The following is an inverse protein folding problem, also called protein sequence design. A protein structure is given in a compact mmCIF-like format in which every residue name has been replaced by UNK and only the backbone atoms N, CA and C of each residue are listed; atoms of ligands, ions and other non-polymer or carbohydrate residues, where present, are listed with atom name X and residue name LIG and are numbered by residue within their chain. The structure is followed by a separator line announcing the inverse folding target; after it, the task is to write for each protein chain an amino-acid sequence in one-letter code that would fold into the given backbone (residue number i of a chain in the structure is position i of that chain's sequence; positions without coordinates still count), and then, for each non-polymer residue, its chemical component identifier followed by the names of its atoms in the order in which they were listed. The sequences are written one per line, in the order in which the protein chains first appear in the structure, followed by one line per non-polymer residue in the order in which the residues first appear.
data_IF_320118191231
#
_entry.id   IF_320118191231
#
_cell.length_a   1.000
_cell.length_b   1.000
_cell.length_c   1.000
_cell.angle_alpha   90.00
_cell.angle_beta   90.00
_cell.angle_gamma   90.00
#
_symmetry.space_group_name_H-M   'P 1'
#
loop_
_entity.id
_entity.type
_entity.pdbx_description
1 polymer ?
#
# COMPACT_ATOMS: atom_id res chain seq x y z
N UNK A 1 -33.56 -15.26 -10.59
CA UNK A 1 -33.62 -14.71 -11.78
C UNK A 1 -33.07 -13.05 -10.79
N UNK A 2 -32.51 -12.60 -11.81
CA UNK A 2 -31.44 -11.37 -11.71
C UNK A 2 -32.85 -10.13 -11.81
N UNK A 3 -32.90 -9.45 -10.59
CA UNK A 3 -33.69 -8.57 -10.90
C UNK A 3 -33.84 -7.17 -11.96
N UNK A 4 -34.82 -7.12 -12.92
CA UNK A 4 -35.15 -6.11 -13.81
C UNK A 4 -34.62 -4.62 -13.57
N UNK A 5 -33.43 -4.38 -13.76
CA UNK A 5 -32.96 -3.15 -13.22
C UNK A 5 -33.55 -1.88 -14.77
N UNK A 6 -34.38 -1.16 -14.17
CA UNK A 6 -34.82 0.30 -15.09
C UNK A 6 -33.63 0.54 -15.79
N UNK A 7 -33.09 0.18 -16.70
CA UNK A 7 -32.02 0.83 -17.45
C UNK A 7 -32.53 2.42 -17.98
N UNK A 8 -31.95 3.09 -18.17
CA UNK A 8 -31.70 4.52 -18.70
C UNK A 8 -32.04 4.20 -20.36
N UNK A 9 -32.48 5.09 -20.64
CA UNK A 9 -32.26 5.09 -22.88
C UNK A 9 -30.98 5.28 -23.00
N UNK A 10 -30.01 5.52 -22.58
CA UNK A 10 -28.67 5.67 -22.72
C UNK A 10 -27.89 3.96 -22.43
N UNK A 11 -28.22 3.22 -21.42
CA UNK A 11 -27.80 2.24 -21.00
C UNK A 11 -28.58 1.12 -21.27
N UNK A 12 -29.69 1.20 -22.12
CA UNK A 12 -30.33 0.18 -22.79
C UNK A 12 -29.91 0.45 -24.60
N UNK A 13 -29.24 1.31 -24.70
CA UNK A 13 -28.76 1.52 -26.25
C UNK A 13 -27.38 1.08 -25.81
N UNK A 14 -26.15 1.18 -24.92
CA UNK A 14 -25.28 0.46 -24.76
C UNK A 14 -25.44 -0.76 -24.75
N UNK A 15 -26.25 -1.58 -24.01
CA UNK A 15 -26.67 -2.86 -23.57
C UNK A 15 -27.43 -3.71 -24.83
N UNK A 16 -27.85 -3.05 -25.86
CA UNK A 16 -28.12 -3.21 -27.18
C UNK A 16 -26.88 -3.66 -28.18
N UNK A 17 -25.84 -2.49 -28.38
CA UNK A 17 -24.62 -2.48 -28.81
C UNK A 17 -24.08 -3.74 -28.43
N UNK A 18 -24.32 -3.95 -27.04
CA UNK A 18 -23.24 -4.75 -26.35
C UNK A 18 -24.05 -6.29 -26.72
N UNK A 19 -24.73 -6.56 -26.87
CA UNK A 19 -25.55 -7.77 -26.96
C UNK A 19 -25.69 -8.20 -28.74
N UNK A 20 -25.54 -6.86 -29.78
CA UNK A 20 -24.99 -7.23 -31.52
C UNK A 20 -23.57 -7.43 -31.74
N UNK A 21 -22.41 -6.89 -31.10
CA UNK A 21 -21.42 -7.22 -30.80
C UNK A 21 -21.38 -8.62 -30.39
N UNK A 22 -21.84 -9.32 -29.48
CA UNK A 22 -21.97 -11.11 -28.94
C UNK A 22 -22.55 -11.57 -29.89
N UNK A 23 -23.59 -11.38 -30.43
CA UNK A 23 -24.30 -12.44 -31.55
C UNK A 23 -23.59 -12.07 -32.67
N UNK A 24 -22.66 -11.25 -33.39
CA UNK A 24 -21.86 -11.31 -34.40
C UNK A 24 -20.36 -11.97 -34.22
N UNK A 25 -20.18 -12.14 -32.92
CA UNK A 25 -19.01 -13.27 -32.07
C UNK A 25 -17.54 -12.65 -32.34
N UNK A 26 -17.53 -10.63 -32.16
CA UNK A 26 -17.06 -10.08 -32.17
C UNK A 26 -16.07 -10.25 -31.10
N UNK A 27 -16.26 -11.16 -29.73
CA UNK A 27 -16.06 -11.30 -28.49
C UNK A 27 -15.42 -13.07 -28.90
N UNK A 28 -15.34 -13.75 -30.03
CA UNK A 28 -14.75 -15.33 -30.01
C UNK A 28 -14.07 -15.32 -30.38
N UNK A 29 -12.81 -14.72 -31.08
CA UNK A 29 -11.25 -14.73 -31.18
C UNK A 29 -10.64 -13.50 -31.08
N UNK A 30 -10.54 -13.17 -29.44
CA UNK A 30 -9.99 -12.08 -28.90
C UNK A 30 -8.72 -13.03 -28.76
N UNK A 31 -7.42 -12.38 -29.33
CA UNK A 31 -5.93 -12.42 -29.30
C UNK A 31 -5.16 -13.13 -27.76
N UNK A 32 -6.10 -12.82 -27.18
CA UNK A 32 -5.69 -13.13 -25.60
C UNK A 32 -6.44 -13.92 -24.69
N UNK A 33 -7.84 -14.56 -25.53
CA UNK A 33 -8.85 -15.27 -24.99
C UNK A 33 -8.35 -16.20 -23.98
N UNK A 34 -8.73 -16.58 -22.50
CA UNK A 34 -8.19 -17.50 -21.47
C UNK A 34 -7.15 -17.82 -21.59
N UNK A 35 -6.21 -16.74 -21.75
CA UNK A 35 -4.78 -16.49 -21.49
C UNK A 35 -4.16 -16.46 -20.24
N UNK A 36 -3.17 -16.43 -19.68
CA UNK A 36 -3.59 -15.85 -18.07
C UNK A 36 -2.67 -14.12 -18.74
N UNK A 37 -3.28 -13.64 -17.41
CA UNK A 37 -3.00 -12.23 -17.65
C UNK A 37 -1.45 -11.81 -18.04
N UNK A 38 -0.41 -11.09 -18.57
CA UNK A 38 1.08 -10.68 -17.96
C UNK A 38 1.39 -10.14 -16.89
N UNK A 39 2.61 -11.32 -16.39
CA UNK A 39 2.58 -10.67 -15.21
C UNK A 39 2.97 -9.54 -15.48
N UNK A 40 3.03 -8.68 -13.98
CA UNK A 40 3.13 -7.07 -14.00
C UNK A 40 4.60 -6.92 -13.96
N UNK A 41 5.20 -5.54 -14.91
CA UNK A 41 6.51 -5.41 -15.35
C UNK A 41 7.06 -5.17 -13.93
N UNK A 42 6.35 -4.71 -13.07
CA UNK A 42 6.92 -3.65 -11.95
C UNK A 42 6.55 -4.51 -10.54
N UNK A 43 5.67 -5.49 -10.54
CA UNK A 43 6.00 -6.76 -9.36
C UNK A 43 7.24 -6.46 -9.02
N UNK A 44 7.45 -6.40 -7.24
CA UNK A 44 8.31 -6.71 -6.28
C UNK A 44 8.73 -8.11 -6.78
N UNK A 45 10.14 -8.50 -6.61
CA UNK A 45 10.29 -9.91 -6.30
C UNK A 45 9.88 -10.69 -5.64
N UNK A 46 9.45 -11.82 -5.80
CA UNK A 46 8.52 -13.06 -4.93
C UNK A 46 7.13 -12.85 -4.27
N UNK A 47 6.80 -11.58 -4.95
CA UNK A 47 5.17 -11.11 -4.96
C UNK A 47 4.13 -11.92 -5.87
N UNK A 48 3.26 -12.72 -5.67
CA UNK A 48 2.24 -13.45 -6.52
C UNK A 48 1.71 -12.00 -7.32
N UNK A 49 1.47 -12.20 -8.50
CA UNK A 49 0.80 -11.38 -9.45
C UNK A 49 -0.59 -11.25 -9.12
N UNK A 50 -1.57 -12.16 -8.19
CA UNK A 50 -3.04 -11.82 -7.60
C UNK A 50 -2.35 -10.13 -6.45
N UNK A 51 -1.69 -10.91 -5.79
CA UNK A 51 -1.05 -10.44 -4.66
C UNK A 51 -1.07 -8.45 -5.15
N UNK A 52 -0.04 -8.57 -6.05
CA UNK A 52 -0.02 -7.42 -6.58
C UNK A 52 -0.80 -6.83 -6.89
N UNK A 53 -1.61 -7.39 -8.11
CA UNK A 53 -3.03 -6.68 -8.54
C UNK A 53 -3.74 -6.20 -7.30
N UNK A 54 -4.01 -6.97 -5.89
CA UNK A 54 -4.88 -6.30 -4.95
C UNK A 54 -4.37 -5.23 -4.50
N UNK A 55 -2.89 -5.58 -3.92
CA UNK A 55 -2.45 -4.03 -3.29
C UNK A 55 -2.49 -2.94 -4.37
N UNK A 56 -2.43 -3.30 -5.72
CA UNK A 56 -2.19 -2.02 -6.52
C UNK A 56 -3.88 -0.98 -6.50
N UNK A 57 -4.75 -1.90 -6.62
CA UNK A 57 -6.29 -1.85 -6.30
C UNK A 57 -6.59 -0.76 -4.99
N UNK A 58 -6.56 -1.31 -3.82
CA UNK A 58 -6.27 -0.72 -2.80
C UNK A 58 -5.75 0.66 -2.25
N UNK A 59 -4.35 0.71 -2.99
CA UNK A 59 -3.65 1.88 -3.17
C UNK A 59 -4.51 2.74 -4.19
N UNK A 60 -5.37 2.79 -4.77
CA UNK A 60 -5.54 3.72 -6.49
C UNK A 60 -6.91 3.76 -5.30
N UNK A 61 -7.23 3.48 -4.16
CA UNK A 61 -8.73 3.82 -3.43
C UNK A 61 -8.22 4.46 -2.59
N UNK A 62 -6.85 4.63 -2.08
CA UNK A 62 -6.41 5.70 -1.17
C UNK A 62 -6.23 4.26 0.22
N UNK A 63 -6.58 3.56 -0.15
CA UNK A 63 -6.25 2.46 1.39
C UNK A 63 -4.56 2.51 1.21
N UNK A 64 -3.84 2.38 2.55
CA UNK A 64 -2.71 2.59 3.54
C UNK A 64 -2.80 1.03 3.87
N UNK A 65 -1.91 0.14 3.94
CA UNK A 65 -1.55 -1.11 4.23
C UNK A 65 -1.27 -0.46 6.19
N UNK A 66 -1.77 -1.09 7.26
CA UNK A 66 -1.42 -1.13 8.50
C UNK A 66 0.23 -0.64 8.78
N UNK A 67 0.90 -1.58 8.05
CA UNK A 67 2.64 -0.88 8.22
C UNK A 67 3.15 0.03 7.42
N UNK A 68 2.05 0.44 6.36
CA UNK A 68 2.58 1.96 5.44
C UNK A 68 2.21 2.92 6.48
N UNK A 69 0.63 2.97 7.42
CA UNK A 69 0.81 4.35 8.12
C UNK A 69 1.20 4.01 9.48
N UNK A 70 1.96 2.86 10.02
CA UNK A 70 2.63 2.68 11.11
C UNK A 70 4.26 3.03 10.82
N UNK A 71 5.10 3.13 9.34
CA UNK A 71 5.91 3.51 8.79
C UNK A 71 5.96 5.01 9.11
N UNK A 72 4.96 5.79 8.52
CA UNK A 72 4.50 7.31 8.54
C UNK A 72 4.72 7.77 9.59
N UNK A 73 4.16 6.99 11.07
CA UNK A 73 3.90 7.53 12.37
C UNK A 73 5.37 7.67 12.39
N UNK A 74 6.50 6.40 12.69
CA UNK A 74 7.97 6.26 12.94
C UNK A 74 8.00 7.26 12.20
N UNK A 75 8.67 7.89 11.14
CA UNK A 75 8.98 8.13 10.56
C UNK A 75 8.97 10.45 11.32
N UNK A 76 7.35 10.27 11.13
CA UNK A 76 7.19 11.34 12.15
C UNK A 76 7.61 11.88 13.53
N UNK A 77 7.63 10.94 14.41
CA UNK A 77 7.77 10.76 15.16
C UNK A 77 9.69 10.53 15.41
N UNK A 78 10.39 10.08 15.00
CA UNK A 78 11.37 10.65 14.34
C UNK A 78 11.83 12.25 14.23
N UNK A 79 11.97 12.35 13.11
CA UNK A 79 11.26 13.77 12.99
C UNK A 79 11.27 14.96 14.19
N UNK A 80 9.83 14.39 15.38
CA UNK A 80 9.59 15.40 16.31
C UNK A 80 10.86 15.29 16.93
N UNK A 81 11.44 13.93 17.30
CA UNK A 81 12.45 14.05 18.40
C UNK A 81 13.67 14.72 18.23
N UNK A 82 14.45 14.47 16.83
CA UNK A 82 15.22 15.52 16.42
C UNK A 82 14.89 17.02 16.04
N UNK A 83 13.52 17.39 16.58
CA UNK A 83 13.77 19.20 16.67
C UNK A 83 13.27 19.27 18.19
N UNK A 84 12.84 18.28 19.36
CA UNK A 84 13.13 18.51 20.30
C UNK A 84 14.69 18.50 21.11
N UNK A 85 15.25 17.38 20.69
CA UNK A 85 16.59 17.59 20.63
C UNK A 85 17.28 18.57 20.78
N UNK A 86 16.81 19.36 19.38
CA UNK A 86 17.63 20.22 19.19
C UNK A 86 17.45 21.65 20.22
N UNK A 87 16.12 21.69 20.88
CA UNK A 87 15.41 22.72 21.63
C UNK A 87 16.48 22.22 23.40
N UNK A 88 17.33 21.01 23.37
CA UNK A 88 17.11 20.81 24.59
C UNK A 88 16.12 19.96 25.79
N UNK A 89 16.47 18.53 25.05
CA UNK A 89 15.05 17.59 26.01
C UNK A 89 16.07 17.24 27.23
N UNK A 90 15.39 16.40 28.40
CA UNK A 90 16.21 15.96 29.09
C UNK A 90 16.55 14.55 28.76
N UNK A 91 17.84 14.06 29.32
CA UNK A 91 18.23 12.83 28.92
C UNK A 91 17.34 11.55 29.26
N UNK A 92 16.85 11.48 29.87
CA UNK A 92 15.54 10.45 30.79
C UNK A 92 14.43 9.98 29.11
N UNK A 93 13.48 11.50 29.11
CA UNK A 93 12.63 11.68 28.17
C UNK A 93 13.37 10.94 26.80
N UNK A 94 14.53 11.67 26.45
CA UNK A 94 14.95 11.07 24.78
C UNK A 94 14.80 9.40 25.01
N UNK A 95 15.94 8.81 26.05
CA UNK A 95 16.21 7.79 26.11
C UNK A 95 14.69 6.73 26.44
N UNK A 96 13.12 7.58 26.89
CA UNK A 96 12.23 6.82 26.84
C UNK A 96 11.31 6.76 25.43
N UNK A 97 11.72 7.83 25.07
CA UNK A 97 11.60 8.39 23.39
C UNK A 97 11.86 7.94 22.31
N UNK A 98 13.40 7.59 22.84
CA UNK A 98 13.84 6.74 21.27
C UNK A 98 13.44 5.03 21.97
N UNK A 99 13.05 4.52 23.15
CA UNK A 99 12.30 3.26 23.16
C UNK A 99 11.03 2.73 22.62
N UNK A 100 10.70 3.83 23.03
CA UNK A 100 9.31 3.89 22.28
C UNK A 100 9.41 3.86 20.83
N UNK A 101 9.74 4.81 20.05
CA UNK A 101 10.33 4.48 18.51
C UNK A 101 10.55 2.95 18.53
N UNK A 102 11.64 2.40 19.19
CA UNK A 102 12.33 1.14 18.70
C UNK A 102 11.07 0.08 18.95
N UNK A 103 10.53 0.54 20.06
CA UNK A 103 8.64 -0.68 20.03
C UNK A 103 8.07 -0.59 19.06
N UNK A 104 7.75 0.66 18.44
CA UNK A 104 7.38 0.71 16.80
C UNK A 104 7.98 -0.06 15.87
N UNK A 105 9.04 0.17 15.58
CA UNK A 105 10.03 0.06 14.87
C UNK A 105 10.18 -1.58 14.88
N UNK A 106 9.79 -2.58 16.21
CA UNK A 106 9.59 -3.85 16.14
C UNK A 106 8.86 -4.78 15.75
N UNK A 107 7.75 -3.57 16.03
CA UNK A 107 5.96 -4.03 15.58
C UNK A 107 6.00 -3.91 13.97
N UNK A 108 6.55 -2.73 13.62
CA UNK A 108 6.16 -3.03 11.96
C UNK A 108 7.21 -3.39 11.25
N UNK A 109 8.79 -4.13 11.86
CA UNK A 109 9.66 -5.39 11.36
C UNK A 109 8.57 -6.79 11.29
N UNK A 110 7.72 -6.88 12.08
CA UNK A 110 7.00 -7.59 11.92
C UNK A 110 6.07 -8.15 11.26
N UNK A 111 4.98 -6.75 10.88
CA UNK A 111 4.23 -6.68 9.89
C UNK A 111 4.39 -6.39 8.91
N UNK A 112 5.88 -6.01 8.40
CA UNK A 112 5.93 -5.68 6.91
C UNK A 112 6.35 -6.82 5.99
N UNK A 113 5.58 -6.94 4.92
CA UNK A 113 5.83 -8.17 4.16
C UNK A 113 7.01 -8.60 3.36
N UNK A 114 7.63 -7.80 3.66
CA UNK A 114 9.56 -8.38 3.15
C UNK A 114 10.48 -7.56 4.26
N UNK A 115 11.63 -8.56 4.68
CA UNK A 115 12.34 -8.54 5.42
C UNK A 115 13.39 -7.25 4.35
N UNK A 116 13.32 -6.83 2.97
CA UNK A 116 13.93 -5.72 2.57
C UNK A 116 13.49 -4.07 2.73
N UNK A 117 12.40 -4.54 3.84
CA UNK A 117 11.32 -2.85 3.95
C UNK A 117 11.27 -2.53 5.53
N UNK A 118 12.36 -3.59 6.40
CA UNK A 118 12.61 -3.84 8.27
C UNK A 118 13.28 -2.64 7.98
N UNK A 119 13.03 -1.81 9.31
CA UNK A 119 13.74 -0.43 9.34
C UNK A 119 14.92 -1.10 11.03
N UNK A 120 16.51 -0.59 10.72
CA UNK A 120 17.23 -0.11 11.53
C UNK A 120 16.88 0.39 13.20
N UNK A 121 16.79 0.15 14.38
CA UNK A 121 16.87 0.60 15.61
C UNK A 121 17.23 2.12 15.74
N UNK A 122 16.62 2.67 16.14
CA UNK A 122 17.09 3.98 16.32
C UNK A 122 18.24 4.29 18.18
N UNK A 123 19.35 4.73 17.93
CA UNK A 123 19.87 5.30 18.97
C UNK A 123 20.20 6.81 19.10
N UNK A 124 19.78 6.71 21.02
CA UNK A 124 20.28 8.07 21.83
C UNK A 124 21.37 9.25 20.81
N UNK A 125 22.57 8.66 20.50
CA UNK A 125 23.49 9.30 20.15
C UNK A 125 23.13 9.84 18.56
N UNK A 126 22.28 9.15 17.92
CA UNK A 126 21.38 10.03 16.55
C UNK A 126 20.92 11.22 16.62
N UNK A 127 20.27 11.63 17.69
CA UNK A 127 19.49 12.37 18.21
C UNK A 127 20.35 13.54 18.97
N UNK A 128 21.86 13.18 19.62
CA UNK A 128 22.63 13.81 20.71
C UNK A 128 23.35 14.83 19.31
N UNK A 129 23.13 16.05 19.02
CA UNK A 129 23.87 17.02 18.41
C UNK A 129 25.20 16.83 18.50
N UNK A 130 26.36 16.74 18.10
CA UNK A 130 27.94 16.68 18.06
C UNK A 130 28.07 18.46 18.20
N UNK A 131 28.63 18.77 19.67
CA UNK A 131 28.83 20.15 20.15
C UNK A 131 30.22 20.13 20.23
#
# INVERSE_FOLDING_TARGET
MPPATNLTGWEALIERQIRLAQNRGVFDNLSNKGKPLPPPTNAPVGVDNLEFQVSKVLAAQGYAPPWAELRRTIEDDIKRLREESGKGIAALELEQSVKAINGKIQNFNIMAPNAMLRMGEVTVGQFQSHK
#
